data_IF_462383098417
#
_entry.id   IF_462383098417
#
_cell.length_a   1.000
_cell.length_b   1.000
_cell.length_c   1.000
_cell.angle_alpha   90.00
_cell.angle_beta   90.00
_cell.angle_gamma   90.00
#
_symmetry.space_group_name_H-M   'P 1'
#
loop_
_entity.id
_entity.type
_entity.pdbx_description
1 polymer ?
#
# COMPACT_ATOMS: atom_id res chain seq x y z
N UNK A 1 58.84 20.03 14.96
CA UNK A 1 59.12 20.01 13.53
C UNK A 1 58.41 18.80 13.13
N UNK A 2 56.88 18.25 13.39
CA UNK A 2 56.09 17.43 13.34
C UNK A 2 55.20 18.00 12.45
N UNK A 3 54.89 19.31 12.41
CA UNK A 3 53.52 20.34 12.16
C UNK A 3 53.36 20.30 10.37
N UNK A 4 53.80 19.82 9.86
CA UNK A 4 53.78 20.18 8.15
C UNK A 4 53.84 19.43 7.02
N UNK A 5 53.02 17.60 7.84
CA UNK A 5 53.49 16.49 7.05
C UNK A 5 52.22 16.07 6.91
N UNK A 6 50.84 16.03 7.49
CA UNK A 6 49.36 15.60 7.59
C UNK A 6 48.22 16.45 6.65
N UNK A 7 49.12 17.79 5.93
CA UNK A 7 47.72 18.13 5.26
C UNK A 7 47.98 18.03 3.75
N UNK A 8 47.57 17.16 3.17
CA UNK A 8 47.81 17.22 1.67
C UNK A 8 47.35 16.25 1.36
N UNK A 9 47.82 14.77 1.25
CA UNK A 9 47.33 13.70 0.59
C UNK A 9 46.19 12.70 0.68
N UNK A 10 45.89 12.67 2.29
CA UNK A 10 44.92 11.39 3.06
C UNK A 10 43.31 12.67 2.70
N UNK A 11 43.17 13.73 3.03
CA UNK A 11 42.32 14.24 2.76
C UNK A 11 41.38 13.95 1.55
N UNK A 12 42.01 14.02 0.40
CA UNK A 12 40.98 14.02 -0.95
C UNK A 12 40.92 12.65 -1.23
N UNK A 13 41.08 11.62 -0.36
CA UNK A 13 40.99 10.16 -0.44
C UNK A 13 39.41 9.80 0.34
N UNK A 14 39.28 10.51 1.26
CA UNK A 14 38.40 10.02 2.19
C UNK A 14 36.84 11.06 1.94
N UNK A 15 37.38 12.16 1.10
CA UNK A 15 36.45 12.65 0.81
C UNK A 15 35.53 12.21 -0.59
N UNK A 16 35.69 10.87 -1.23
CA UNK A 16 35.10 10.22 -2.06
C UNK A 16 34.63 9.31 -1.55
N UNK A 17 34.75 8.92 -0.11
CA UNK A 17 34.24 7.33 0.50
C UNK A 17 33.10 7.58 1.52
N UNK A 18 33.16 9.17 1.94
CA UNK A 18 31.42 9.38 3.02
C UNK A 18 31.50 10.81 2.64
N UNK A 19 30.48 10.26 1.48
CA UNK A 19 29.89 12.05 1.04
C UNK A 19 28.90 12.63 2.20
N UNK A 20 28.79 12.26 3.31
CA UNK A 20 28.23 12.91 4.43
C UNK A 20 29.00 13.29 5.24
N UNK A 21 29.96 13.75 5.09
CA UNK A 21 30.95 13.85 5.78
C UNK A 21 31.96 15.62 4.77
N UNK A 22 31.31 16.97 5.78
CA UNK A 22 31.33 18.16 4.90
C UNK A 22 32.92 18.25 5.32
N UNK A 23 33.50 18.37 6.89
CA UNK A 23 34.78 18.75 6.80
C UNK A 23 35.20 17.96 8.56
N UNK A 24 36.58 17.85 8.52
CA UNK A 24 37.22 17.00 9.83
C UNK A 24 38.26 17.37 9.85
N UNK A 25 38.46 17.45 10.97
CA UNK A 25 39.57 18.13 11.96
C UNK A 25 39.65 17.00 13.06
N UNK A 26 41.52 17.00 12.81
CA UNK A 26 42.04 16.58 14.12
C UNK A 26 43.14 17.33 14.44
N UNK A 27 43.10 17.22 15.97
CA UNK A 27 43.98 18.24 17.08
C UNK A 27 44.28 17.65 17.76
N UNK A 28 45.73 17.62 18.86
CA UNK A 28 46.15 16.94 19.57
C UNK A 28 46.19 17.99 20.45
N UNK A 29 45.78 17.60 21.60
CA UNK A 29 45.65 18.29 23.16
C UNK A 29 46.49 17.52 23.83
N UNK A 30 47.88 17.78 24.46
CA UNK A 30 48.58 16.36 24.84
C UNK A 30 49.08 14.96 24.93
N UNK A 31 48.37 14.56 25.03
CA UNK A 31 48.31 13.18 24.73
C UNK A 31 46.69 12.75 23.77
N UNK A 32 45.98 13.64 24.23
CA UNK A 32 44.59 13.06 23.34
C UNK A 32 44.53 13.73 22.27
N UNK A 33 44.16 12.62 21.47
CA UNK A 33 43.66 13.31 20.02
C UNK A 33 42.05 13.69 19.71
N UNK A 34 41.64 14.90 19.20
CA UNK A 34 40.36 15.29 19.38
C UNK A 34 39.89 15.42 17.63
N UNK A 35 39.11 14.31 17.42
CA UNK A 35 38.40 14.44 16.20
C UNK A 35 37.06 15.50 16.10
N UNK A 36 36.78 16.30 15.23
CA UNK A 36 35.62 17.40 15.27
C UNK A 36 35.24 16.57 13.81
N UNK A 37 34.44 16.14 13.22
CA UNK A 37 33.79 15.85 12.10
C UNK A 37 32.04 17.00 11.89
N UNK A 38 31.91 17.39 10.52
CA UNK A 38 31.05 17.78 10.70
C UNK A 38 30.13 17.28 9.52
N UNK A 39 29.23 16.71 9.63
CA UNK A 39 28.26 16.20 8.76
C UNK A 39 27.69 17.06 7.55
N UNK A 40 27.09 16.57 6.21
CA UNK A 40 26.57 17.27 5.78
C UNK A 40 25.03 17.56 6.20
N UNK A 41 24.77 18.82 6.72
CA UNK A 41 22.95 18.82 6.92
C UNK A 41 22.14 18.72 6.21
N UNK A 42 22.68 19.59 4.75
CA UNK A 42 21.72 19.23 3.40
C UNK A 42 21.75 18.12 2.73
N UNK A 43 22.32 16.90 3.20
CA UNK A 43 22.98 15.96 2.21
C UNK A 43 21.49 15.31 2.59
N UNK A 44 20.33 15.67 1.59
CA UNK A 44 19.30 15.10 0.87
C UNK A 44 19.67 13.44 1.24
N UNK A 45 19.49 12.10 1.49
CA UNK A 45 20.34 10.90 1.63
C UNK A 45 20.47 10.99 -0.47
N UNK A 46 21.63 11.03 -0.71
CA UNK A 46 21.96 10.55 -2.05
C UNK A 46 21.53 9.15 -1.58
N UNK A 47 20.58 8.74 -2.23
CA UNK A 47 20.10 7.33 -2.78
C UNK A 47 21.20 7.28 -3.82
N UNK A 48 22.42 6.54 -3.40
CA UNK A 48 22.91 6.18 -4.66
C UNK A 48 22.33 5.50 -5.74
N UNK A 49 22.34 6.47 -6.83
CA UNK A 49 22.32 5.56 -8.26
C UNK A 49 22.95 4.35 -8.45
N UNK A 50 22.65 3.50 -8.04
CA UNK A 50 22.66 2.14 -8.63
C UNK A 50 22.27 2.48 -9.74
N UNK A 51 22.19 2.44 -10.91
CA UNK A 51 22.07 2.47 -12.15
C UNK A 51 21.07 1.16 -11.77
N UNK A 52 20.17 0.66 -11.23
CA UNK A 52 19.36 -0.37 -11.80
C UNK A 52 18.77 0.32 -12.69
N UNK A 53 19.25 -0.88 -13.90
CA UNK A 53 18.31 -0.61 -15.32
C UNK A 53 17.24 -0.91 -15.12
N UNK A 54 16.15 -0.40 -14.71
CA UNK A 54 15.06 0.22 -14.64
C UNK A 54 14.93 0.54 -16.26
N UNK A 55 13.88 0.14 -16.52
CA UNK A 55 13.31 -0.07 -17.88
C UNK A 55 12.59 1.43 -17.69
N UNK A 56 12.81 2.46 -19.21
CA UNK A 56 12.51 3.73 -19.09
C UNK A 56 10.88 3.70 -18.55
N UNK A 57 10.42 4.19 -18.03
CA UNK A 57 8.81 4.56 -17.69
C UNK A 57 8.29 6.05 -17.51
N UNK A 58 7.34 5.87 -18.60
CA UNK A 58 6.28 7.25 -17.98
C UNK A 58 5.43 7.03 -16.50
N UNK A 59 4.86 7.54 -16.24
CA UNK A 59 3.43 7.67 -15.02
C UNK A 59 2.24 8.70 -15.92
N UNK A 60 1.35 7.77 -15.57
CA UNK A 60 -0.07 7.82 -15.90
C UNK A 60 -1.14 8.06 -14.93
N UNK A 61 -2.14 8.70 -15.71
CA UNK A 61 -3.25 9.09 -13.94
C UNK A 61 -4.18 7.40 -13.89
N UNK A 62 -4.13 6.95 -12.69
CA UNK A 62 -5.09 5.68 -12.75
C UNK A 62 -6.39 5.75 -12.57
N UNK A 63 -6.64 7.19 -12.50
CA UNK A 63 -8.07 7.86 -12.07
C UNK A 63 -8.26 8.77 -12.59
N UNK A 64 -9.62 9.02 -12.86
CA UNK A 64 -10.18 10.70 -13.28
C UNK A 64 -9.59 11.33 -11.96
N UNK A 65 -9.29 12.80 -12.07
CA UNK A 65 -9.37 13.66 -10.80
C UNK A 65 -8.88 15.12 -11.52
N UNK A 66 -8.82 16.37 -10.38
CA UNK A 66 -8.09 17.50 -10.55
C UNK A 66 -6.85 17.45 -9.64
N UNK A 67 -5.49 17.78 -10.37
CA UNK A 67 -4.97 17.71 -9.63
C UNK A 67 -4.60 18.59 -8.47
N UNK A 68 -4.01 18.47 -7.75
CA UNK A 68 -3.63 19.17 -6.30
C UNK A 68 -2.46 19.47 -5.84
N UNK A 69 -1.49 18.06 -6.11
CA UNK A 69 -0.24 18.18 -5.90
C UNK A 69 0.66 17.30 -6.62
N UNK A 70 1.51 18.38 -7.12
CA UNK A 70 2.79 17.53 -7.94
C UNK A 70 4.34 17.52 -7.44
N UNK A 71 5.10 16.79 -7.15
CA UNK A 71 6.32 17.19 -6.79
C UNK A 71 7.09 16.14 -7.61
N UNK A 72 7.59 16.07 -8.55
CA UNK A 72 8.69 15.43 -9.93
C UNK A 72 10.27 15.80 -9.39
N UNK A 73 10.76 14.29 -9.52
CA UNK A 73 11.79 14.08 -9.06
C UNK A 73 12.74 13.74 -10.29
N UNK A 74 12.22 12.45 -10.87
CA UNK A 74 12.69 12.20 -12.58
C UNK A 74 11.43 12.72 -13.62
N UNK A 75 12.29 12.72 -14.72
CA UNK A 75 11.01 13.25 -15.80
C UNK A 75 10.96 14.65 -15.85
N UNK A 76 9.88 14.86 -17.18
CA UNK A 76 9.29 15.75 -17.26
C UNK A 76 7.61 16.00 -17.26
N UNK A 77 7.31 16.82 -16.00
CA UNK A 77 5.83 16.59 -16.08
C UNK A 77 5.12 17.38 -17.00
N UNK A 78 4.06 16.90 -17.49
CA UNK A 78 3.52 16.86 -19.14
C UNK A 78 1.82 17.66 -18.31
N UNK A 79 1.67 17.91 -17.11
CA UNK A 79 0.49 18.49 -16.35
C UNK A 79 1.18 19.47 -14.94
N UNK A 80 0.09 20.36 -14.97
CA UNK A 80 0.12 21.77 -13.84
C UNK A 80 -0.63 21.44 -12.54
N UNK A 81 -0.63 22.19 -11.70
CA UNK A 81 -1.89 21.43 -10.54
C UNK A 81 -2.97 22.69 -10.96
N UNK A 82 -4.57 22.02 -10.72
CA UNK A 82 -5.15 22.42 -11.21
C UNK A 82 -5.98 21.62 -12.53
N UNK A 83 -4.94 21.06 -13.43
CA UNK A 83 -5.15 20.53 -14.66
C UNK A 83 -6.18 19.44 -13.94
N UNK A 84 -7.33 19.08 -15.22
CA UNK A 84 -8.06 17.96 -14.80
C UNK A 84 -7.47 17.04 -15.69
N UNK A 85 -7.24 15.24 -15.41
CA UNK A 85 -6.86 14.35 -15.95
C UNK A 85 -7.46 13.53 -15.92
N UNK A 86 -8.47 12.59 -17.12
CA UNK A 86 -8.86 11.69 -17.10
C UNK A 86 -7.42 10.18 -16.89
N UNK A 87 -8.14 9.27 -16.69
CA UNK A 87 -7.33 8.03 -16.73
C UNK A 87 -7.12 7.45 -17.69
N UNK A 88 -5.29 7.24 -17.89
CA UNK A 88 -4.40 6.97 -18.92
C UNK A 88 -3.92 8.51 -19.67
N UNK A 89 -4.41 9.81 -18.78
CA UNK A 89 -3.44 10.87 -19.07
C UNK A 89 -2.13 10.74 -18.81
N UNK A 90 -0.70 11.34 -19.98
CA UNK A 90 0.56 10.92 -19.03
C UNK A 90 0.58 12.05 -18.24
N UNK A 91 0.96 12.02 -16.97
CA UNK A 91 1.63 13.20 -16.08
C UNK A 91 2.75 13.09 -16.12
N UNK A 92 3.54 12.41 -16.36
CA UNK A 92 5.05 12.74 -16.02
C UNK A 92 5.99 12.02 -16.95
N UNK A 93 6.56 12.56 -18.50
CA UNK A 93 7.41 11.63 -19.36
C UNK A 93 8.79 11.30 -18.90
N UNK A 94 9.16 9.78 -19.26
CA UNK A 94 10.33 9.51 -18.72
C UNK A 94 11.15 10.28 -20.54
N UNK A 95 10.69 10.54 -21.38
CA UNK A 95 11.15 10.33 -22.27
C UNK A 95 11.79 12.08 -22.38
N UNK A 96 13.39 12.14 -22.33
CA UNK A 96 13.62 14.08 -22.33
C UNK A 96 14.24 14.52 -23.76
N UNK A 97 13.59 15.06 -24.33
CA UNK A 97 14.08 15.97 -25.53
C UNK A 97 15.01 16.51 -25.36
N UNK A 98 16.51 15.99 -26.51
CA UNK A 98 17.76 17.09 -26.30
C UNK A 98 17.67 17.80 -27.95
N UNK A 99 17.46 19.22 -27.35
CA UNK A 99 17.61 20.03 -28.19
C UNK A 99 18.90 20.58 -28.72
N UNK A 100 19.01 21.22 -29.75
CA UNK A 100 20.80 21.79 -30.02
C UNK A 100 20.21 23.48 -29.79
N UNK A 101 21.34 24.25 -30.07
CA UNK A 101 21.28 25.12 -29.94
C UNK A 101 20.36 26.43 -30.85
N UNK A 102 20.16 25.57 -31.53
CA UNK A 102 18.49 26.54 -32.61
C UNK A 102 17.25 25.84 -32.19
N UNK A 103 17.29 25.08 -30.66
CA UNK A 103 16.01 24.41 -30.17
C UNK A 103 15.35 22.83 -31.22
N UNK A 104 16.41 22.32 -32.28
CA UNK A 104 15.65 21.37 -32.66
C UNK A 104 15.99 19.97 -31.87
N UNK A 105 15.14 19.16 -32.31
CA UNK A 105 15.14 18.04 -31.42
C UNK A 105 16.48 17.07 -32.08
N UNK A 106 17.49 16.79 -31.18
CA UNK A 106 18.64 16.17 -32.24
C UNK A 106 19.33 14.72 -31.39
N UNK A 107 18.10 14.42 -30.15
CA UNK A 107 18.02 13.03 -29.49
C UNK A 107 16.75 13.37 -28.32
N UNK A 108 16.60 11.80 -28.21
CA UNK A 108 16.06 11.59 -26.99
C UNK A 108 16.79 10.86 -25.68
N UNK A 109 16.41 11.47 -24.84
CA UNK A 109 16.99 10.80 -23.33
C UNK A 109 16.17 10.12 -22.68
N UNK A 110 15.84 8.64 -22.01
CA UNK A 110 15.18 8.26 -21.60
C UNK A 110 15.56 7.53 -19.78
N UNK A 111 14.50 8.31 -19.29
CA UNK A 111 14.70 8.03 -18.20
C UNK A 111 13.73 6.99 -17.05
N UNK A 112 13.53 6.35 -16.21
CA UNK A 112 12.59 6.47 -15.46
C UNK A 112 12.20 7.57 -14.73
N UNK A 113 10.68 7.44 -15.18
CA UNK A 113 9.75 8.93 -14.41
C UNK A 113 9.67 8.49 -12.55
N UNK A 114 9.83 9.54 -12.04
CA UNK A 114 9.51 9.30 -10.18
C UNK A 114 9.17 10.67 -9.85
N UNK A 115 7.63 10.58 -9.44
CA UNK A 115 6.54 11.56 -8.75
C UNK A 115 5.99 11.54 -7.96
N UNK A 116 5.40 12.37 -6.79
CA UNK A 116 4.28 12.18 -6.02
C UNK A 116 3.18 12.81 -6.86
N UNK A 117 1.96 12.67 -7.18
CA UNK A 117 1.16 12.96 -7.57
C UNK A 117 -0.02 12.70 -6.93
N UNK A 118 -0.87 13.97 -6.65
CA UNK A 118 -2.07 13.90 -5.81
C UNK A 118 -3.09 14.58 -6.42
N UNK A 119 -4.17 14.18 -6.72
CA UNK A 119 -5.94 14.53 -7.08
C UNK A 119 -6.39 14.21 -6.28
N UNK A 120 -7.59 15.92 -6.52
CA UNK A 120 -8.86 15.26 -5.87
C UNK A 120 -9.97 14.54 -7.24
N UNK A 121 -10.21 12.98 -6.48
CA UNK A 121 -10.88 12.21 -7.18
C UNK A 121 -12.19 12.02 -6.34
N UNK A 122 -13.30 11.31 -6.94
CA UNK A 122 -14.48 10.97 -6.85
C UNK A 122 -15.25 9.95 -6.59
N UNK A 123 -15.39 8.72 -5.90
CA UNK A 123 -15.72 7.84 -6.44
C UNK A 123 -17.60 7.31 -5.51
N UNK A 124 -18.33 6.31 -6.67
CA UNK A 124 -19.44 6.24 -5.90
C UNK A 124 -19.30 4.99 -5.06
N UNK A 125 -20.33 5.24 -3.56
CA UNK A 125 -20.45 4.06 -2.94
C UNK A 125 -21.58 3.57 -3.18
N UNK A 126 -21.80 2.21 -3.03
CA UNK A 126 -23.16 1.23 -3.20
C UNK A 126 -23.01 0.22 -1.85
N UNK A 127 -23.76 -0.16 -1.05
CA UNK A 127 -24.17 -0.92 -0.67
C UNK A 127 -25.70 -1.41 -0.36
N UNK A 128 -25.65 -2.53 -0.61
CA UNK A 128 -27.13 -3.24 -0.67
C UNK A 128 -27.08 -4.61 0.49
N UNK A 129 -28.24 -4.34 1.50
CA UNK A 129 -28.55 -5.31 2.69
C UNK A 129 -30.33 -5.92 1.86
N UNK A 130 -30.72 -6.75 2.23
CA UNK A 130 -31.79 -7.71 2.02
C UNK A 130 -32.47 -7.23 3.67
N UNK A 131 -33.98 -6.85 3.55
CA UNK A 131 -34.25 -6.56 5.05
C UNK A 131 -34.81 -8.24 5.89
N UNK A 132 -34.59 -9.43 5.01
CA UNK A 132 -34.01 -10.50 5.44
C UNK A 132 -32.92 -11.29 5.97
N UNK A 133 -32.73 -11.72 7.06
CA UNK A 133 -31.98 -12.74 7.21
C UNK A 133 -31.73 -14.18 7.91
N UNK A 134 -31.47 -14.96 7.65
CA UNK A 134 -31.57 -16.27 8.20
C UNK A 134 -30.83 -16.42 9.58
N UNK A 135 -31.60 -16.66 10.80
CA UNK A 135 -30.85 -16.41 12.09
C UNK A 135 -31.09 -18.08 12.30
N UNK A 136 -29.81 -18.69 12.97
CA UNK A 136 -29.90 -20.24 13.44
C UNK A 136 -30.06 -19.66 15.08
N UNK A 137 -31.81 -21.05 14.60
CA UNK A 137 -32.77 -20.94 15.72
C UNK A 137 -32.35 -22.45 16.22
N UNK A 138 -31.04 -22.30 17.69
CA UNK A 138 -31.10 -23.78 18.18
C UNK A 138 -32.47 -24.48 18.54
N UNK A 139 -32.99 -26.45 18.86
CA UNK A 139 -33.89 -26.73 19.19
C UNK A 139 -32.77 -27.13 20.44
N UNK A 140 -34.29 -27.32 21.18
CA UNK A 140 -34.31 -27.81 22.85
C UNK A 140 -33.14 -29.10 22.86
N UNK A 141 -33.40 -29.97 22.02
CA UNK A 141 -32.78 -31.27 21.75
C UNK A 141 -31.12 -30.70 21.83
N UNK A 142 -30.14 -30.94 22.51
CA UNK A 142 -28.86 -31.09 22.91
C UNK A 142 -28.37 -32.93 23.26
N UNK A 143 -27.20 -33.25 22.85
CA UNK A 143 -27.19 -34.49 22.60
C UNK A 143 -25.62 -33.31 23.82
N UNK A 144 -25.01 -34.65 24.56
CA UNK A 144 -23.92 -34.58 25.35
C UNK A 144 -23.11 -35.99 25.59
N UNK A 145 -21.68 -35.43 25.09
CA UNK A 145 -20.99 -37.04 25.07
C UNK A 145 -19.71 -36.27 26.39
N UNK A 146 -19.24 -37.51 27.06
CA UNK A 146 -18.02 -37.16 27.68
C UNK A 146 -16.57 -37.68 27.02
N UNK A 147 -15.37 -36.80 27.48
CA UNK A 147 -14.75 -37.32 26.95
C UNK A 147 -13.36 -37.45 28.04
N UNK A 148 -12.38 -38.48 27.98
CA UNK A 148 -10.75 -38.02 28.72
C UNK A 148 -9.96 -38.24 27.68
N UNK A 149 -8.83 -37.13 27.32
CA UNK A 149 -8.03 -37.39 26.56
C UNK A 149 -6.47 -37.17 27.24
N UNK A 150 -6.11 -38.38 26.86
CA UNK A 150 -4.43 -38.52 27.71
C UNK A 150 -3.04 -38.78 26.40
N UNK A 151 -1.94 -37.58 26.63
CA UNK A 151 -1.46 -37.29 25.32
C UNK A 151 -2.30 -37.47 23.91
N UNK A 152 -1.96 -38.25 23.16
CA UNK A 152 -2.85 -38.24 21.86
C UNK A 152 -3.90 -39.53 21.73
N UNK A 153 -3.98 -40.18 23.01
CA UNK A 153 -5.58 -40.61 22.94
C UNK A 153 -6.56 -40.62 23.37
N UNK A 154 -7.78 -40.05 23.15
CA UNK A 154 -9.50 -39.48 23.73
C UNK A 154 -9.62 -41.04 23.81
N UNK A 155 -10.67 -41.07 24.60
CA UNK A 155 -11.64 -41.69 24.91
C UNK A 155 -13.06 -41.00 25.28
N UNK A 156 -13.98 -41.60 24.54
CA UNK A 156 -15.32 -40.95 24.74
C UNK A 156 -16.18 -41.56 24.94
N UNK A 157 -16.75 -41.47 25.73
CA UNK A 157 -18.52 -41.68 26.18
C UNK A 157 -19.42 -42.56 25.21
N UNK A 158 -19.37 -41.78 24.32
CA UNK A 158 -19.85 -42.37 22.82
C UNK A 158 -19.92 -41.32 21.67
N UNK A 159 -19.94 -41.62 20.64
CA UNK A 159 -19.91 -40.73 19.28
C UNK A 159 -20.77 -40.26 18.85
N UNK A 160 -21.59 -39.24 18.99
CA UNK A 160 -22.78 -38.81 18.45
C UNK A 160 -22.62 -38.40 17.22
N UNK A 161 -23.88 -39.02 16.02
CA UNK A 161 -23.64 -38.81 14.85
C UNK A 161 -23.86 -37.30 14.31
N UNK A 162 -23.26 -36.21 13.96
CA UNK A 162 -23.59 -35.15 13.30
C UNK A 162 -23.81 -34.96 12.12
N UNK A 163 -25.19 -34.29 12.24
CA UNK A 163 -25.99 -33.35 11.13
C UNK A 163 -24.85 -32.56 10.84
N UNK A 164 -25.30 -32.20 9.02
CA UNK A 164 -24.71 -30.69 9.20
C UNK A 164 -25.74 -29.72 9.43
N UNK A 165 -26.42 -29.67 10.19
CA UNK A 165 -27.35 -28.71 10.99
C UNK A 165 -27.05 -28.50 12.18
N UNK A 166 -26.20 -29.02 12.60
CA UNK A 166 -25.44 -29.31 14.26
C UNK A 166 -24.48 -28.64 14.41
N UNK A 167 -24.18 -27.67 15.62
CA UNK A 167 -22.91 -27.18 15.91
C UNK A 167 -22.44 -27.84 17.62
N UNK A 168 -21.17 -28.19 17.78
CA UNK A 168 -20.57 -28.87 18.71
C UNK A 168 -19.61 -27.74 19.14
N UNK A 169 -20.10 -28.04 20.60
CA UNK A 169 -18.84 -27.20 21.65
C UNK A 169 -18.69 -28.26 22.65
N UNK A 170 -17.33 -27.72 22.77
CA UNK A 170 -16.37 -29.19 23.09
C UNK A 170 -15.84 -27.74 24.71
N UNK A 171 -16.01 -28.25 25.61
CA UNK A 171 -15.62 -27.62 27.08
C UNK A 171 -14.27 -28.49 27.61
N UNK A 172 -13.32 -28.35 27.55
CA UNK A 172 -12.12 -29.14 27.80
C UNK A 172 -11.35 -28.50 29.36
N UNK A 173 -10.65 -29.14 30.25
CA UNK A 173 -10.46 -29.03 31.54
C UNK A 173 -9.07 -29.63 31.50
N UNK A 174 -8.02 -29.30 31.88
CA UNK A 174 -6.76 -29.47 31.89
C UNK A 174 -6.51 -30.12 33.40
N UNK A 175 -5.93 -31.21 33.66
CA UNK A 175 -5.69 -31.67 35.18
C UNK A 175 -4.26 -31.06 35.63
N UNK A 176 -4.36 -30.42 36.49
CA UNK A 176 -3.38 -29.49 37.36
C UNK A 176 -2.82 -30.46 38.53
N UNK A 177 -1.95 -30.90 38.77
CA UNK A 177 -1.23 -31.33 40.11
C UNK A 177 -0.63 -30.02 40.98
N UNK A 178 -1.61 -29.34 41.70
CA UNK A 178 -0.47 -28.38 42.66
C UNK A 178 -1.01 -26.85 41.17
N UNK A 179 -0.51 -25.91 41.79
CA UNK A 179 -0.82 -24.63 41.10
C UNK A 179 0.25 -24.36 39.55
N UNK A 180 1.45 -24.86 39.74
CA UNK A 180 2.42 -24.80 38.85
C UNK A 180 2.77 -26.33 37.76
N UNK A 181 1.88 -27.41 38.21
CA UNK A 181 2.02 -28.43 37.44
C UNK A 181 0.95 -28.60 36.68
N UNK A 182 0.87 -28.86 35.44
CA UNK A 182 0.01 -29.29 34.49
C UNK A 182 0.03 -30.53 34.01
N UNK A 183 -0.31 -31.30 33.84
CA UNK A 183 -0.63 -32.77 33.31
C UNK A 183 -1.19 -32.62 31.95
N UNK A 184 -0.77 -33.64 31.15
CA UNK A 184 -1.14 -34.03 29.75
C UNK A 184 -2.37 -34.80 29.37
N UNK A 185 -3.09 -34.36 30.07
CA UNK A 185 -4.55 -35.00 30.81
C UNK A 185 -5.82 -33.99 30.60
N UNK A 186 -6.27 -34.38 29.63
CA UNK A 186 -7.81 -33.13 29.64
C UNK A 186 -8.86 -33.97 29.88
N UNK A 187 -9.98 -33.71 30.60
CA UNK A 187 -11.32 -33.94 30.17
C UNK A 187 -12.28 -33.16 30.47
N UNK A 188 -13.68 -33.66 29.76
CA UNK A 188 -14.52 -32.39 29.79
C UNK A 188 -15.76 -33.16 29.31
N UNK A 189 -16.51 -32.68 28.18
CA UNK A 189 -17.95 -32.88 27.82
C UNK A 189 -17.78 -32.02 26.35
N UNK A 190 -18.48 -32.68 25.19
CA UNK A 190 -18.85 -32.10 23.94
C UNK A 190 -20.61 -32.20 24.33
N UNK A 191 -21.31 -30.89 23.46
CA UNK A 191 -22.78 -30.95 23.48
C UNK A 191 -22.61 -30.58 22.16
N UNK A 192 -23.51 -30.90 21.58
CA UNK A 192 -24.34 -30.97 19.84
C UNK A 192 -25.41 -30.72 20.16
N UNK A 193 -25.76 -29.38 19.48
CA UNK A 193 -26.95 -28.72 19.42
C UNK A 193 -27.24 -28.49 18.35
N UNK A 194 -28.43 -29.41 17.49
CA UNK A 194 -29.19 -29.24 16.15
C UNK A 194 -29.88 -27.51 15.91
N UNK A 195 -29.29 -27.17 15.24
CA UNK A 195 -29.94 -26.05 14.73
C UNK A 195 -30.69 -25.75 13.47
N UNK A 196 -31.95 -24.95 13.32
CA UNK A 196 -32.12 -24.53 12.06
C UNK A 196 -32.27 -22.69 11.64
N UNK A 197 -32.56 -22.54 10.28
CA UNK A 197 -32.53 -21.35 10.03
C UNK A 197 -34.05 -20.91 9.88
N UNK A 198 -33.96 -20.07 10.50
CA UNK A 198 -35.65 -18.89 10.47
C UNK A 198 -35.25 -17.61 9.87
N UNK A 199 -36.16 -17.34 9.06
CA UNK A 199 -36.19 -16.18 8.11
C UNK A 199 -36.67 -14.98 8.80
N UNK A 200 -35.70 -14.10 9.21
CA UNK A 200 -36.20 -13.08 10.43
C UNK A 200 -36.32 -11.33 9.78
N UNK A 201 -37.04 -11.07 9.77
CA UNK A 201 -37.07 -9.27 9.34
C UNK A 201 -36.07 -8.21 9.99
N UNK A 202 -35.32 -7.21 9.35
CA UNK A 202 -34.68 -6.78 10.45
C UNK A 202 -35.34 -5.59 10.67
N UNK A 203 -35.27 -4.69 11.97
CA UNK A 203 -35.27 -3.73 11.96
C UNK A 203 -34.69 -2.93 11.40
N UNK A 204 -35.68 -1.32 11.14
CA UNK A 204 -35.23 0.00 10.54
C UNK A 204 -33.98 0.34 11.34
N UNK A 205 -33.85 0.33 12.19
CA UNK A 205 -32.59 0.71 13.13
C UNK A 205 -31.49 -0.33 13.23
N UNK A 206 -31.87 -1.32 13.13
CA UNK A 206 -30.72 -2.71 12.95
C UNK A 206 -30.08 -2.66 11.12
N UNK A 207 -31.01 -2.04 10.28
CA UNK A 207 -30.62 -2.33 8.63
C UNK A 207 -29.69 -1.02 8.39
N UNK A 208 -29.65 0.51 9.54
CA UNK A 208 -29.25 1.31 9.12
C UNK A 208 -28.20 1.31 10.08
N UNK A 209 -27.84 0.28 11.47
CA UNK A 209 -26.43 0.27 11.89
C UNK A 209 -25.50 -0.86 11.11
N UNK A 210 -26.11 -1.29 10.51
CA UNK A 210 -25.15 -2.68 9.71
C UNK A 210 -24.66 -1.75 8.55
N UNK A 211 -25.53 -0.70 7.58
CA UNK A 211 -25.14 -0.25 6.21
C UNK A 211 -24.32 1.23 7.20
N UNK A 212 -24.29 1.95 8.13
CA UNK A 212 -23.13 2.66 8.47
C UNK A 212 -22.14 2.06 9.33
N UNK A 213 -22.31 0.98 10.08
CA UNK A 213 -20.48 0.34 10.52
C UNK A 213 -19.93 -0.06 9.16
N UNK A 214 -21.04 -0.83 7.96
CA UNK A 214 -19.89 -1.47 6.72
C UNK A 214 -19.36 0.31 6.45
N UNK A 215 -20.38 0.88 6.40
CA UNK A 215 -19.79 2.25 5.66
C UNK A 215 -18.52 3.05 6.74
N UNK A 216 -18.46 2.46 7.54
CA UNK A 216 -17.14 3.31 8.32
C UNK A 216 -16.29 2.34 8.11
N UNK A 217 -16.19 0.89 8.22
CA UNK A 217 -15.14 0.06 7.86
C UNK A 217 -14.85 0.46 6.52
N UNK A 218 -15.63 0.59 5.54
CA UNK A 218 -14.85 0.91 3.97
C UNK A 218 -13.92 2.44 4.45
N UNK A 219 -14.34 3.77 5.15
CA UNK A 219 -13.76 4.71 5.04
C UNK A 219 -12.73 4.75 5.37
N UNK A 220 -12.09 3.55 6.76
CA UNK A 220 -11.14 3.49 7.25
C UNK A 220 -10.24 2.74 6.06
N UNK A 221 -10.71 1.72 6.12
CA UNK A 221 -9.70 0.96 4.72
C UNK A 221 -9.17 1.77 3.26
N UNK A 222 -10.41 2.81 3.24
CA UNK A 222 -9.19 4.03 2.27
C UNK A 222 -8.10 4.88 3.27
N UNK A 223 -8.86 5.24 4.45
CA UNK A 223 -7.59 6.00 5.26
C UNK A 223 -6.72 4.97 5.46
N UNK A 224 -6.27 3.79 5.95
CA UNK A 224 -5.50 2.87 6.00
C UNK A 224 -4.88 3.00 4.50
N UNK A 225 -5.09 3.14 3.69
CA UNK A 225 -4.53 2.92 2.15
C UNK A 225 -3.82 4.49 2.02
N UNK A 226 -4.02 4.86 2.80
CA UNK A 226 -3.13 6.75 2.68
C UNK A 226 -4.20 7.97 2.25
N UNK A 227 -5.95 7.30 1.67
CA UNK A 227 -6.58 7.85 0.69
C UNK A 227 -7.32 8.81 1.84
N UNK A 228 -7.07 10.26 2.21
CA UNK A 228 -7.22 11.25 2.24
C UNK A 228 -8.65 11.62 2.22
N UNK A 229 -10.38 11.37 3.00
CA UNK A 229 -11.48 11.84 2.55
C UNK A 229 -11.53 13.15 2.78
N UNK A 230 -12.16 13.74 1.78
CA UNK A 230 -12.50 15.18 1.90
C UNK A 230 -13.84 15.63 2.08
N UNK A 231 -14.98 14.81 1.78
CA UNK A 231 -16.25 14.94 1.72
C UNK A 231 -17.03 13.16 1.41
N UNK A 232 -17.94 13.07 2.63
CA UNK A 232 -18.69 12.23 2.28
C UNK A 232 -20.12 12.26 2.11
N UNK A 233 -20.60 12.08 1.12
CA UNK A 233 -21.89 12.66 0.73
C UNK A 233 -22.87 10.86 0.86
N UNK A 234 -23.77 10.80 1.64
CA UNK A 234 -23.90 8.82 1.70
C UNK A 234 -25.22 8.92 2.18
N UNK A 235 -26.11 8.83 1.89
CA UNK A 235 -27.81 8.55 2.11
C UNK A 235 -28.15 6.80 2.24
N UNK A 236 -28.35 6.44 3.55
CA UNK A 236 -29.15 5.68 3.23
C UNK A 236 -30.67 5.08 3.38
N UNK A 237 -31.10 4.49 2.19
CA UNK A 237 -32.93 4.43 1.83
C UNK A 237 -33.31 3.20 1.94
N UNK A 238 -34.59 2.78 3.03
CA UNK A 238 -34.79 1.84 3.29
C UNK A 238 -36.29 1.26 2.69
N UNK A 239 -36.15 1.05 1.60
CA UNK A 239 -37.57 0.23 1.14
C UNK A 239 -38.32 -1.36 2.27
N UNK A 240 -39.00 -1.58 1.37
CA UNK A 240 -40.15 -2.75 2.18
C UNK A 240 -38.74 -4.30 1.81
N UNK A 241 -37.87 -4.69 0.90
CA UNK A 241 -37.41 -5.73 0.71
C UNK A 241 -35.85 -4.96 1.24
N UNK A 242 -35.04 -4.44 0.67
CA UNK A 242 -33.92 -4.35 1.00
C UNK A 242 -33.64 -2.17 1.41
N UNK A 243 -32.42 -2.49 2.13
CA UNK A 243 -31.95 -1.44 2.78
C UNK A 243 -30.44 -0.94 1.62
N UNK A 244 -30.71 0.18 0.89
CA UNK A 244 -28.97 0.84 0.21
C UNK A 244 -28.76 1.88 0.95
N UNK A 245 -27.62 1.70 0.77
CA UNK A 245 -26.37 3.08 1.51
C UNK A 245 -25.95 3.32 -0.13
N UNK A 246 -26.07 4.57 -0.65
CA UNK A 246 -25.75 5.02 -1.91
C UNK A 246 -25.35 6.57 -1.65
N UNK A 247 -24.54 7.29 -2.19
CA UNK A 247 -24.00 8.23 -2.52
C UNK A 247 -22.45 8.43 -3.23
N UNK A 248 -21.70 9.29 -3.17
CA UNK A 248 -20.29 9.94 -3.37
C UNK A 248 -19.62 10.40 -2.50
N UNK A 249 -17.90 9.49 -2.18
CA UNK A 249 -17.15 10.30 -1.63
C UNK A 249 -16.15 11.56 -2.49
N UNK A 250 -15.75 12.12 -2.22
CA UNK A 250 -14.13 13.13 -2.21
C UNK A 250 -13.68 13.09 -1.95
N UNK A 251 -12.47 12.45 -2.71
CA UNK A 251 -11.19 12.11 -2.15
C UNK A 251 -10.01 12.89 -2.29
N UNK A 252 -8.94 12.66 -1.47
CA UNK A 252 -7.69 12.96 -2.21
C UNK A 252 -6.74 11.76 -2.07
N UNK A 253 -5.90 11.47 -3.23
CA UNK A 253 -5.46 10.15 -3.16
C UNK A 253 -4.06 10.98 -4.51
N UNK A 254 -3.20 9.84 -4.61
CA UNK A 254 -1.85 9.33 -5.36
C UNK A 254 -2.88 8.79 -6.70
N UNK A 255 -2.51 9.49 -7.64
CA UNK A 255 -3.21 8.76 -9.00
C UNK A 255 -2.17 8.54 -9.85
N UNK A 256 -0.75 8.16 -9.52
CA UNK A 256 0.15 8.06 -10.54
C UNK A 256 0.16 6.86 -10.67
N UNK A 257 0.56 6.14 -11.90
CA UNK A 257 0.89 4.29 -12.70
C UNK A 257 1.57 4.45 -13.36
N UNK A 258 2.81 3.50 -13.37
CA UNK A 258 3.89 3.11 -14.25
C UNK A 258 3.26 2.63 -15.04
N UNK A 259 3.89 3.02 -16.34
CA UNK A 259 3.67 2.25 -17.79
C UNK A 259 4.83 2.28 -18.28
N UNK A 260 5.45 1.87 -19.84
CA UNK A 260 6.83 1.69 -20.47
C UNK A 260 6.42 3.08 -21.32
N UNK A 261 7.69 3.21 -21.50
CA UNK A 261 7.98 4.58 -22.28
C UNK A 261 8.02 4.14 -23.50
N UNK A 262 7.45 5.30 -24.67
CA UNK A 262 7.38 4.69 -25.94
C UNK A 262 8.60 5.19 -26.14
N UNK A 263 9.62 4.06 -27.09
CA UNK A 263 10.78 4.59 -27.89
C UNK A 263 10.39 5.06 -29.11
N UNK A 264 11.03 6.13 -29.48
CA UNK A 264 10.68 7.02 -30.81
C UNK A 264 12.27 6.81 -31.57
N UNK A 265 12.51 6.36 -32.97
CA UNK A 265 13.64 7.05 -33.31
C UNK A 265 13.45 7.67 -34.55
N UNK A 266 14.37 8.57 -34.49
CA UNK A 266 14.86 9.50 -35.23
C UNK A 266 14.97 8.87 -36.36
N UNK A 267 14.43 8.97 -37.55
CA UNK A 267 14.88 8.73 -38.98
C UNK A 267 15.67 9.91 -39.10
N UNK A 268 17.09 9.63 -39.44
CA UNK A 268 17.59 10.61 -40.06
C UNK A 268 17.58 10.79 -41.24
N UNK A 269 17.07 11.55 -41.84
CA UNK A 269 17.28 12.46 -43.57
C UNK A 269 18.70 11.95 -44.36
N UNK A 270 19.26 11.35 -44.75
CA UNK A 270 20.46 11.21 -45.24
C UNK A 270 19.98 12.13 -46.28
N UNK A 271 21.54 13.19 -46.49
CA UNK A 271 20.90 13.85 -47.90
C UNK A 271 21.82 12.98 -48.91
N UNK A 272 20.79 12.97 -50.06
CA UNK A 272 20.79 12.06 -51.03
C UNK A 272 22.29 13.23 -52.06
N UNK A 273 23.67 12.47 -51.56
CA UNK A 273 24.52 12.51 -52.32
C UNK A 273 24.28 11.86 -53.73
N UNK A 274 23.31 12.94 -54.72
CA UNK A 274 23.28 12.27 -56.07
C UNK A 274 25.09 13.29 -56.83
N UNK A 275 25.57 12.21 -56.66
CA UNK A 275 27.30 12.31 -57.79
C UNK A 275 26.19 12.60 -59.17
N UNK A 276 26.62 14.16 -59.35
CA UNK A 276 26.55 14.10 -61.00
C UNK A 276 28.26 13.89 -61.06
N UNK A 277 28.61 12.77 -62.41
CA UNK A 277 29.21 12.38 -63.44
C UNK A 277 28.49 12.96 -64.46
N UNK A 278 29.47 14.28 -64.75
CA UNK A 278 29.53 14.88 -65.97
C UNK A 278 31.21 15.02 -66.16
N UNK A 279 31.51 14.34 -67.35
CA UNK A 279 32.76 14.08 -68.49
C UNK A 279 32.95 15.18 -68.44
#
# INVERSE_FOLDING_TARGET
EIHERLVGSEMCIRDREYNDIVWVSASLDGSRLKIQIKENEDALPIISSTQTDSLPADLIASTDGIITNLITRTGIPQVHIGDSVTKGTLLVSGRIDILDDSGEITGYQYTHADADIFADTQISYLDIISCYHNKKVYTKETKKSGFIQIGSVRLETWKPKMSATSEKLCIAHQLKLGENFSLPIFYGHETIKKYGFKKIKYTKKEMQTILSSRFRYFCKDLEEKGIQINEKNVKIYISAEKATASGTLYLNQQIEEETETERITLERNEPDESVGTDH
#
